data_IF_311547951331
#
_entry.id   IF_311547951331
#
_cell.length_a   1.000
_cell.length_b   1.000
_cell.length_c   1.000
_cell.angle_alpha   90.00
_cell.angle_beta   90.00
_cell.angle_gamma   90.00
#
_symmetry.space_group_name_H-M   'P 1'
#
loop_
_entity.id
_entity.type
_entity.pdbx_description
1 polymer ?
#
# COMPACT_ATOMS: atom_id res chain seq x y z
N UNK A 1 -39.35 11.36 -7.78
CA UNK A 1 -38.12 10.97 -8.05
C UNK A 1 -36.56 11.02 -7.38
N UNK A 2 -36.51 10.06 -7.03
CA UNK A 2 -35.46 9.89 -5.68
C UNK A 2 -34.32 11.06 -5.76
N UNK A 3 -33.55 11.91 -5.33
CA UNK A 3 -32.28 12.15 -5.46
C UNK A 3 -31.54 10.87 -5.26
N UNK A 4 -30.13 10.88 -6.05
CA UNK A 4 -29.78 9.25 -5.91
C UNK A 4 -28.43 10.08 -6.09
N UNK A 5 -28.30 9.51 -3.98
CA UNK A 5 -26.87 9.93 -3.44
C UNK A 5 -25.92 9.28 -4.17
N UNK A 6 -25.46 9.17 -5.41
CA UNK A 6 -24.17 8.87 -5.48
C UNK A 6 -23.07 8.86 -4.64
N UNK A 7 -22.51 7.88 -4.08
CA UNK A 7 -21.52 8.14 -3.09
C UNK A 7 -19.93 8.63 -3.37
N UNK A 8 -19.64 10.21 -3.82
CA UNK A 8 -19.14 10.28 -4.09
C UNK A 8 -17.95 9.84 -3.10
N UNK A 9 -16.96 9.25 -4.00
CA UNK A 9 -15.37 9.17 -2.79
C UNK A 9 -15.67 10.59 -2.46
N UNK A 10 -15.09 9.88 -0.87
CA UNK A 10 -14.71 10.82 0.21
C UNK A 10 -13.56 11.44 0.16
N UNK A 11 -13.45 12.98 -0.18
CA UNK A 11 -12.45 13.55 -0.75
C UNK A 11 -10.92 13.30 0.07
N UNK A 12 -9.85 12.82 -0.51
CA UNK A 12 -9.09 12.28 0.38
C UNK A 12 -8.87 13.37 1.84
N UNK A 13 -8.34 12.71 2.96
CA UNK A 13 -8.49 13.59 4.01
C UNK A 13 -7.00 15.04 3.97
N UNK A 14 -7.06 15.51 4.64
CA UNK A 14 -6.52 17.15 4.36
C UNK A 14 -4.87 16.80 4.41
N UNK A 15 -4.12 17.43 3.48
CA UNK A 15 -2.64 16.58 3.58
C UNK A 15 -2.43 17.02 5.12
N UNK A 16 -2.61 18.15 5.81
CA UNK A 16 -2.58 18.79 6.86
C UNK A 16 -2.80 17.68 8.22
N UNK A 17 -3.46 17.57 7.76
CA UNK A 17 -4.16 16.18 9.24
C UNK A 17 -2.48 15.01 8.89
N UNK A 18 -1.96 14.87 7.75
CA UNK A 18 -0.75 13.76 7.52
C UNK A 18 0.51 14.56 8.45
N UNK A 19 0.65 15.96 7.96
CA UNK A 19 1.73 16.78 8.56
C UNK A 19 1.77 16.70 10.20
N UNK A 20 0.21 16.98 10.51
CA UNK A 20 0.50 17.00 11.95
C UNK A 20 0.95 16.22 12.52
N UNK A 21 0.05 14.67 12.18
CA UNK A 21 0.55 13.85 12.79
C UNK A 21 1.69 13.29 13.01
N UNK A 22 2.65 13.24 12.07
CA UNK A 22 4.12 12.96 12.03
C UNK A 22 4.77 14.02 12.79
N UNK A 23 4.44 15.26 12.72
CA UNK A 23 5.03 16.45 13.60
C UNK A 23 4.87 16.18 14.92
N UNK A 24 3.87 15.82 15.37
CA UNK A 24 3.23 15.83 17.01
C UNK A 24 4.30 14.76 18.03
N UNK A 25 4.94 13.66 17.40
CA UNK A 25 5.53 12.88 18.61
C UNK A 25 6.84 12.24 17.22
N UNK A 26 7.94 11.97 18.41
CA UNK A 26 8.41 11.06 17.24
C UNK A 26 7.82 9.47 17.22
N UNK A 27 7.46 8.98 15.72
CA UNK A 27 6.81 7.62 15.64
C UNK A 27 7.70 6.38 15.18
N UNK A 28 7.25 5.55 15.28
CA UNK A 28 7.95 4.19 14.89
C UNK A 28 7.56 4.05 12.68
N UNK A 29 8.66 3.59 12.54
CA UNK A 29 8.12 3.12 10.80
C UNK A 29 6.61 3.07 10.55
N UNK A 30 6.03 2.34 11.03
CA UNK A 30 4.59 1.81 11.27
C UNK A 30 3.40 2.15 11.65
N UNK A 31 4.06 3.45 12.54
CA UNK A 31 3.23 4.59 12.71
C UNK A 31 2.95 5.56 11.60
N UNK A 32 4.16 5.83 11.17
CA UNK A 32 4.84 6.71 10.16
C UNK A 32 3.59 6.33 8.94
N UNK A 33 3.94 4.97 8.49
CA UNK A 33 3.01 4.33 7.59
C UNK A 33 1.20 4.98 7.50
N UNK A 34 0.97 4.40 8.83
CA UNK A 34 -0.56 4.55 9.21
C UNK A 34 -0.60 5.94 8.72
N UNK A 35 -0.30 6.89 9.55
CA UNK A 35 -0.36 8.34 9.14
C UNK A 35 -0.42 8.80 7.97
N UNK A 36 0.36 8.00 7.26
CA UNK A 36 0.02 8.31 5.33
C UNK A 36 -0.58 7.61 4.76
N UNK A 37 -1.01 6.33 5.55
CA UNK A 37 -2.16 5.67 4.57
C UNK A 37 -3.62 5.86 3.76
N UNK A 38 -4.00 6.30 4.66
CA UNK A 38 -6.05 6.93 4.26
C UNK A 38 -5.27 7.90 3.30
N UNK A 39 -4.81 8.95 3.36
CA UNK A 39 -4.09 10.01 2.48
C UNK A 39 -3.68 9.26 1.55
N UNK A 40 -2.81 8.65 1.12
CA UNK A 40 -2.42 7.73 -0.50
C UNK A 40 -3.39 7.19 -0.58
N UNK A 41 -4.08 6.32 -0.30
CA UNK A 41 -5.57 5.82 -0.81
C UNK A 41 -6.40 6.65 -0.89
N UNK A 42 -7.29 7.16 -0.51
CA UNK A 42 -7.83 8.08 -1.21
C UNK A 42 -7.68 8.78 -2.61
N UNK A 43 -5.96 9.10 -2.39
CA UNK A 43 -5.53 9.90 -3.68
C UNK A 43 -5.41 9.01 -4.70
N UNK A 44 -5.38 7.66 -4.53
CA UNK A 44 -5.00 6.81 -5.44
C UNK A 44 -6.10 6.07 -6.26
N UNK A 45 -7.49 6.26 -5.39
CA UNK A 45 -8.92 5.81 -5.41
C UNK A 45 -9.04 7.02 -5.94
N UNK A 46 -8.88 8.51 -6.32
CA UNK A 46 -9.51 9.17 -6.95
C UNK A 46 -8.81 9.79 -8.24
N UNK A 47 -7.67 9.73 -8.04
CA UNK A 47 -6.94 9.13 -9.42
C UNK A 47 -7.26 8.30 -10.56
N UNK A 48 -7.51 7.05 -10.04
CA UNK A 48 -7.84 5.96 -11.03
C UNK A 48 -9.30 6.50 -11.41
N UNK A 49 -10.01 6.79 -10.29
CA UNK A 49 -11.57 7.16 -10.95
C UNK A 49 -11.26 8.03 -11.81
N UNK A 50 -11.08 9.43 -11.72
CA UNK A 50 -10.33 10.82 -12.75
C UNK A 50 -10.07 9.95 -14.24
N UNK A 51 -9.08 8.95 -13.87
CA UNK A 51 -8.40 8.25 -15.72
C UNK A 51 -9.40 7.55 -15.87
N UNK A 52 -11.17 7.00 -15.50
CA UNK A 52 -11.96 6.10 -15.97
C UNK A 52 -11.29 4.45 -15.25
N UNK A 53 -10.90 4.27 -14.92
CA UNK A 53 -10.76 2.95 -14.19
C UNK A 53 -11.98 1.79 -13.60
N UNK A 54 -11.82 1.29 -13.63
CA UNK A 54 -12.98 0.36 -13.26
C UNK A 54 -12.12 -0.44 -11.81
N UNK A 55 -10.84 -0.74 -12.08
CA UNK A 55 -10.80 -1.59 -11.41
C UNK A 55 -8.64 -1.81 -11.38
N UNK A 56 -8.40 -2.63 -10.34
CA UNK A 56 -6.85 -2.31 -10.01
C UNK A 56 -6.18 -3.34 -9.75
N UNK A 57 -5.09 -4.53 -10.03
CA UNK A 57 -4.72 -4.94 -9.20
C UNK A 57 -2.77 -5.13 -8.99
N UNK A 58 -2.94 -5.24 -7.54
CA UNK A 58 -1.56 -5.61 -7.35
C UNK A 58 -0.81 -7.21 -6.80
N UNK A 59 -0.27 -7.74 -7.54
CA UNK A 59 -0.11 -9.24 -7.48
C UNK A 59 1.54 -8.89 -6.64
N UNK A 60 1.67 -9.60 -6.00
CA UNK A 60 3.03 -10.29 -4.89
C UNK A 60 3.57 -11.40 -4.81
N UNK A 61 4.21 -11.71 -5.38
CA UNK A 61 5.21 -13.30 -4.19
C UNK A 61 6.36 -13.20 -3.34
N UNK A 62 6.44 -14.09 -2.30
CA UNK A 62 7.86 -14.19 -2.02
C UNK A 62 8.15 -15.36 -1.18
N UNK A 63 9.86 -15.71 -1.02
CA UNK A 63 9.97 -16.39 -0.14
C UNK A 63 11.32 -16.50 0.44
N UNK A 64 11.78 -17.01 1.48
CA UNK A 64 13.03 -16.51 2.47
C UNK A 64 13.33 -15.02 2.81
N UNK A 65 14.16 -14.70 2.63
CA UNK A 65 14.53 -13.12 2.48
C UNK A 65 13.90 -12.12 1.45
N UNK A 66 13.04 -13.01 0.15
CA UNK A 66 13.09 -12.56 -0.75
C UNK A 66 11.40 -12.26 -1.49
N UNK A 67 10.65 -11.29 -1.58
CA UNK A 67 9.69 -10.71 -2.07
C UNK A 67 9.61 -9.71 -3.13
N UNK A 68 8.60 -9.56 -4.23
CA UNK A 68 8.47 -8.73 -4.91
C UNK A 68 6.99 -7.95 -5.39
N UNK A 69 6.81 -7.15 -5.89
CA UNK A 69 5.57 -6.98 -6.67
C UNK A 69 6.14 -7.86 -7.71
N UNK A 70 4.69 -8.50 -8.42
CA UNK A 70 5.04 -9.22 -9.98
C UNK A 70 4.23 -8.78 -11.20
N UNK A 71 3.41 -7.65 -10.62
CA UNK A 71 2.64 -7.01 -11.83
C UNK A 71 1.67 -5.97 -11.11
N UNK A 72 1.10 -4.97 -11.46
CA UNK A 72 0.14 -4.17 -11.61
C UNK A 72 -0.68 -3.98 -12.89
N UNK A 73 -2.02 -4.36 -12.59
CA UNK A 73 -2.93 -4.54 -13.31
C UNK A 73 -4.05 -3.61 -13.83
N UNK A 74 -4.14 -2.51 -14.43
CA UNK A 74 -5.47 -1.53 -14.13
C UNK A 74 -6.69 -1.59 -15.53
N UNK A 75 -7.70 -1.70 -15.16
CA UNK A 75 -8.71 -1.59 -16.08
C UNK A 75 -9.52 -0.72 -16.46
N UNK A 76 -9.39 0.02 -17.36
CA UNK A 76 -8.75 -0.09 -18.61
C UNK A 76 -7.63 0.10 -18.96
N UNK A 77 -6.40 -0.48 -19.36
CA UNK A 77 -4.96 0.04 -19.47
C UNK A 77 -4.92 1.34 -19.66
N UNK A 78 -5.29 2.02 -20.41
CA UNK A 78 -5.03 3.68 -20.67
C UNK A 78 -5.21 4.49 -19.43
N UNK A 79 -5.82 3.54 -18.76
CA UNK A 79 -5.58 4.79 -16.99
C UNK A 79 -4.29 4.37 -16.52
N UNK A 80 -3.62 3.10 -17.05
CA UNK A 80 -2.50 3.09 -16.23
C UNK A 80 -1.49 4.39 -16.32
N UNK A 81 -1.59 5.37 -17.14
CA UNK A 81 -0.76 6.76 -17.45
C UNK A 81 -1.12 7.67 -16.69
N UNK A 82 -2.13 7.47 -15.52
CA UNK A 82 -2.60 8.54 -14.59
C UNK A 82 -1.64 8.45 -13.42
N UNK A 83 -1.43 10.02 -12.93
CA UNK A 83 -0.39 10.12 -12.07
C UNK A 83 -1.22 10.81 -10.96
N UNK A 84 -0.48 10.54 -9.62
CA UNK A 84 -1.13 10.97 -8.00
C UNK A 84 -0.36 11.58 -7.37
N UNK A 85 -0.38 12.50 -6.27
CA UNK A 85 0.67 13.15 -5.22
C UNK A 85 0.57 11.93 -4.01
N UNK A 86 1.29 11.04 -3.65
CA UNK A 86 1.42 10.89 -2.43
C UNK A 86 1.79 11.59 -1.36
N UNK A 87 1.65 11.25 -0.30
CA UNK A 87 2.70 11.75 1.08
C UNK A 87 3.33 10.60 1.43
N UNK A 88 4.66 11.04 1.08
CA UNK A 88 6.03 10.48 1.49
C UNK A 88 6.64 10.73 2.97
N UNK A 89 6.92 9.91 3.91
CA UNK A 89 8.00 10.87 5.21
C UNK A 89 9.32 10.47 4.77
N UNK A 90 9.75 11.95 4.82
CA UNK A 90 10.80 12.18 4.67
C UNK A 90 11.62 12.23 5.78
N UNK A 91 13.00 12.07 6.36
CA UNK A 91 13.47 11.51 7.52
C UNK A 91 14.88 12.56 7.54
N UNK A 92 14.95 13.50 8.15
CA UNK A 92 16.17 14.28 8.44
C UNK A 92 17.28 13.96 9.68
N UNK A 93 18.54 14.09 9.35
CA UNK A 93 18.95 14.32 11.04
C UNK A 93 19.33 15.82 11.14
N UNK A 94 18.87 16.33 12.48
CA UNK A 94 18.99 17.46 12.73
C UNK A 94 20.20 17.74 14.02
N UNK A 95 21.43 17.94 13.10
CA UNK A 95 22.68 17.88 14.11
C UNK A 95 22.68 18.82 15.54
N UNK A 96 22.02 19.65 14.96
CA UNK A 96 22.06 20.81 16.20
C UNK A 96 21.25 20.06 17.84
N UNK A 97 19.68 19.59 17.29
CA UNK A 97 19.12 18.66 18.35
C UNK A 97 19.76 17.43 18.40
N UNK A 98 20.43 16.99 17.73
CA UNK A 98 20.81 15.42 17.66
C UNK A 98 19.78 14.39 17.82
N UNK A 99 18.85 14.81 16.63
CA UNK A 99 17.23 14.06 16.77
C UNK A 99 17.41 13.50 15.11
N UNK A 100 16.74 12.62 14.66
CA UNK A 100 16.02 12.31 13.72
C UNK A 100 14.83 13.17 13.87
N UNK A 101 14.03 13.54 12.49
CA UNK A 101 13.03 14.29 12.28
C UNK A 101 12.18 13.52 11.24
N UNK A 102 11.52 13.65 11.23
CA UNK A 102 10.04 13.34 9.89
C UNK A 102 9.38 14.25 9.62
N UNK A 103 9.20 14.32 8.53
CA UNK A 103 8.52 15.17 8.06
C UNK A 103 7.40 14.78 6.74
N UNK A 104 6.43 14.80 6.27
CA UNK A 104 5.38 14.54 5.47
C UNK A 104 5.96 15.31 4.08
N UNK A 105 5.86 15.15 2.75
CA UNK A 105 5.94 15.72 1.56
C UNK A 105 5.25 15.23 0.48
N UNK A 106 4.81 15.69 -0.16
CA UNK A 106 4.04 15.77 -1.31
C UNK A 106 5.22 14.87 -2.43
N UNK A 107 5.12 13.75 -3.10
CA UNK A 107 5.69 13.77 -3.85
C UNK A 107 4.84 12.91 -5.16
N UNK A 108 5.33 12.94 -6.64
CA UNK A 108 3.93 13.00 -8.15
C UNK A 108 5.06 11.34 -8.11
N UNK A 109 3.61 10.75 -8.49
CA UNK A 109 4.27 8.96 -8.92
C UNK A 109 3.25 8.97 -9.95
N UNK A 110 3.58 7.82 -11.15
CA UNK A 110 2.78 7.06 -11.78
C UNK A 110 1.59 5.85 -10.83
N UNK A 111 0.69 6.18 -11.46
CA UNK A 111 -0.28 5.07 -10.52
C UNK A 111 -0.27 4.31 -10.35
N UNK A 112 0.40 3.73 -11.23
CA UNK A 112 1.03 2.14 -11.29
C UNK A 112 2.30 1.96 -10.09
N UNK A 113 3.15 2.74 -9.76
CA UNK A 113 4.22 2.94 -9.03
C UNK A 113 3.26 3.30 -7.04
N UNK A 114 2.19 4.17 -7.46
CA UNK A 114 1.90 4.51 -6.13
C UNK A 114 0.82 3.19 -5.94
N UNK A 115 -0.08 2.12 -6.46
CA UNK A 115 -0.09 0.99 -6.25
C UNK A 115 0.63 0.01 -5.62
N UNK A 116 1.69 0.20 -5.59
CA UNK A 116 2.86 -0.62 -5.66
C UNK A 116 3.00 0.04 -4.14
N UNK A 117 3.51 1.31 -4.00
CA UNK A 117 3.56 1.56 -2.45
C UNK A 117 2.65 0.99 -1.57
N UNK A 118 1.02 1.37 -1.96
CA UNK A 118 0.02 0.85 -1.36
C UNK A 118 0.56 -0.42 -1.04
N UNK A 119 0.64 -1.34 -1.70
CA UNK A 119 0.54 -2.72 -1.41
C UNK A 119 1.44 -3.23 -0.41
N UNK A 120 2.69 -2.53 -0.81
CA UNK A 120 3.88 -2.63 0.46
C UNK A 120 3.24 -2.19 1.84
N UNK A 121 2.95 -1.36 1.79
CA UNK A 121 2.78 -0.39 3.36
C UNK A 121 1.10 -1.45 3.57
N UNK A 122 0.24 -1.72 2.82
CA UNK A 122 -0.63 -2.57 3.42
C UNK A 122 -0.59 -3.84 4.04
N UNK A 123 0.25 -4.60 3.05
CA UNK A 123 1.39 -5.82 3.80
C UNK A 123 2.02 -5.76 5.01
N UNK A 124 2.92 -4.93 5.21
CA UNK A 124 3.45 -3.98 6.53
C UNK A 124 2.54 -4.32 7.33
N UNK A 125 0.94 -3.11 7.01
CA UNK A 125 0.50 -2.88 8.38
C UNK A 125 -0.92 -3.77 8.46
N UNK A 126 -0.95 -4.98 7.68
CA UNK A 126 -1.53 -6.17 8.45
C UNK A 126 -0.96 -7.07 9.13
N UNK A 127 0.20 -6.84 9.40
CA UNK A 127 1.37 -7.38 10.17
C UNK A 127 1.33 -9.40 9.95
N UNK A 128 1.59 -8.98 8.27
CA UNK A 128 1.98 -10.41 7.92
C UNK A 128 3.26 -9.81 7.75
N UNK A 129 3.63 -11.22 7.98
CA UNK A 129 5.66 -10.82 7.81
C UNK A 129 5.87 -11.04 6.46
N UNK A 130 5.25 -10.22 5.72
CA UNK A 130 5.03 -10.83 3.64
C UNK A 130 5.39 -11.91 3.62
N UNK A 131 6.79 -12.11 3.07
CA UNK A 131 7.46 -13.62 2.41
C UNK A 131 8.69 -14.36 3.51
N UNK A 132 8.73 -13.99 4.23
CA UNK A 132 9.71 -13.47 5.43
C UNK A 132 9.58 -15.15 6.42
N UNK A 133 8.37 -15.47 6.43
CA UNK A 133 7.95 -16.93 6.84
C UNK A 133 8.81 -18.07 6.30
N UNK A 134 9.76 -18.14 5.09
CA UNK A 134 10.94 -19.03 4.94
C UNK A 134 10.15 -19.50 4.03
N UNK A 135 8.97 -20.22 3.96
CA UNK A 135 8.22 -20.84 2.87
C UNK A 135 7.52 -19.87 1.48
N UNK A 136 7.55 -18.72 2.45
CA UNK A 136 6.92 -17.73 1.35
C UNK A 136 5.39 -17.60 1.59
N UNK A 137 5.11 -16.71 0.59
CA UNK A 137 3.49 -16.54 0.45
C UNK A 137 3.27 -15.78 -0.88
N UNK A 138 2.40 -15.71 -1.06
CA UNK A 138 1.63 -14.57 -2.61
C UNK A 138 0.03 -14.29 -2.06
N UNK A 139 0.16 -13.17 -2.49
CA UNK A 139 -1.39 -12.05 -2.80
C UNK A 139 -1.58 -11.49 -3.70
N UNK A 140 -2.38 -10.63 -3.58
CA UNK A 140 -3.36 -9.96 -4.18
C UNK A 140 -3.64 -8.34 -3.40
N UNK A 141 -3.49 -7.17 -3.51
CA UNK A 141 -4.08 -5.54 -3.16
C UNK A 141 -5.03 -5.71 -4.53
N UNK A 142 -6.28 -6.06 -4.22
CA UNK A 142 -7.33 -5.22 -5.32
C UNK A 142 -8.01 -4.15 -5.17
N UNK A 143 -8.28 -3.53 -5.84
CA UNK A 143 -9.10 -1.81 -5.62
C UNK A 143 -9.83 -2.01 -6.86
N UNK A 144 -11.45 -2.46 -5.90
CA UNK A 144 -12.68 -1.80 -6.73
C UNK A 144 -13.19 -0.47 -6.74
N UNK A 145 -11.98 -0.02 -7.63
CA UNK A 145 -12.85 1.87 -7.92
C UNK A 145 -14.30 2.17 -8.24
N UNK A 146 -14.95 1.34 -8.73
CA UNK A 146 -16.72 1.81 -8.76
C UNK A 146 -16.94 1.68 -7.10
N UNK A 147 -16.66 0.58 -6.38
CA UNK A 147 -17.24 1.03 -5.17
C UNK A 147 -16.20 1.37 -4.24
N UNK A 148 -15.14 2.04 -4.57
CA UNK A 148 -14.06 2.77 -3.59
C UNK A 148 -13.43 1.91 -2.47
N UNK A 149 -13.46 0.80 -3.14
CA UNK A 149 -12.83 -0.60 -1.91
C UNK A 149 -11.61 -0.70 -1.76
N UNK A 150 -10.92 -1.70 -1.27
CA UNK A 150 -9.77 -2.00 -1.26
C UNK A 150 -9.34 -3.41 -0.66
N UNK A 151 -9.42 -4.25 -1.07
CA UNK A 151 -8.91 -5.63 -0.21
C UNK A 151 -7.53 -6.34 -0.77
N UNK A 152 -6.97 -6.84 0.59
CA UNK A 152 -5.79 -7.57 0.74
C UNK A 152 -5.83 -9.06 0.51
N UNK A 153 -6.04 -9.94 -0.13
CA UNK A 153 -5.11 -11.53 0.14
C UNK A 153 -4.18 -11.44 0.09
N UNK A 154 -3.95 -12.87 1.62
CA UNK A 154 -2.56 -13.58 1.54
C UNK A 154 -2.97 -14.82 1.65
N UNK A 155 -1.68 -15.58 1.22
CA UNK A 155 -1.63 -16.86 1.69
C UNK A 155 -0.43 -17.11 1.37
N UNK A 156 -0.35 -18.38 3.05
CA UNK A 156 0.68 -18.75 3.37
C UNK A 156 1.34 -19.70 2.12
N UNK A 157 2.66 -20.13 1.75
CA UNK A 157 2.82 -21.43 1.55
C UNK A 157 3.52 -22.24 2.93
N UNK A 158 3.26 -23.56 2.98
CA UNK A 158 3.35 -24.46 3.95
C UNK A 158 4.40 -26.19 3.31
N UNK A 159 5.06 -26.31 3.56
CA UNK A 159 5.64 -27.70 2.87
C UNK A 159 5.67 -28.59 4.78
N UNK A 160 5.23 -29.74 4.49
CA UNK A 160 5.25 -30.77 5.52
C UNK A 160 5.79 -32.08 4.91
N UNK A 161 7.39 -32.75 5.52
CA UNK A 161 7.95 -33.54 5.28
C UNK A 161 7.90 -34.36 6.40
N UNK A 162 7.59 -35.70 6.12
CA UNK A 162 8.35 -37.46 7.09
C UNK A 162 9.18 -37.89 6.19
N UNK A 163 10.00 -38.27 6.97
CA UNK A 163 10.89 -39.34 6.77
C UNK A 163 11.03 -40.83 7.78
N UNK A 164 11.08 -41.90 6.61
CA UNK A 164 11.67 -43.11 7.41
C UNK A 164 12.30 -43.88 6.94
N UNK A 165 13.59 -44.45 7.80
CA UNK A 165 14.64 -44.83 7.29
C UNK A 165 14.45 -46.23 7.87
N UNK A 166 14.59 -47.40 7.11
CA UNK A 166 15.18 -49.06 7.08
C UNK A 166 16.11 -49.82 6.83
N UNK A 167 16.69 -50.46 7.42
CA UNK A 167 17.73 -51.41 7.10
C UNK A 167 17.55 -52.21 6.32
N UNK A 168 18.42 -52.18 5.34
CA UNK A 168 18.55 -53.45 4.32
C UNK A 168 18.85 -54.98 4.26
#
# INVERSE_FOLDING_TARGET
MTDSLDPHPSAPPAFEIVVAALAAKPLTTEEELRATFDFNKAAVLAALQQAGATAATVDYFGAGDEGRIEGVYITPDSAAAARVRLAVVERSWDAGARVMTAAAVLRDYGVDDALTELCEAAITLTGHDGYENGEGGRGALTVDVSAGTYSLEHGNYYVERDVTEHPL
#
